data_IF_537659111622
#
_entry.id   IF_537659111622
#
_cell.length_a   1.000
_cell.length_b   1.000
_cell.length_c   1.000
_cell.angle_alpha   90.00
_cell.angle_beta   90.00
_cell.angle_gamma   90.00
#
_symmetry.space_group_name_H-M   'P 1'
#
loop_
_entity.id
_entity.type
_entity.pdbx_description
1 polymer ?
#
# COMPACT_ATOMS: atom_id res chain seq x y z
N UNK A 1 5.12 17.64 42.05
CA UNK A 1 4.19 18.48 40.42
C UNK A 1 4.69 16.93 40.35
N UNK A 2 3.62 16.41 40.24
CA UNK A 2 2.84 14.76 39.13
C UNK A 2 2.91 15.52 37.70
N UNK A 3 3.43 15.87 36.82
CA UNK A 3 3.06 15.95 35.15
C UNK A 3 2.12 15.19 35.40
N UNK A 4 1.01 15.76 34.88
CA UNK A 4 -0.23 14.99 34.07
C UNK A 4 -0.11 14.69 32.51
N UNK A 5 1.03 13.74 32.08
CA UNK A 5 0.76 12.88 31.34
C UNK A 5 -0.41 12.67 30.61
N UNK A 6 -1.13 13.67 29.45
CA UNK A 6 -2.13 13.88 29.15
C UNK A 6 -2.17 12.38 28.14
N UNK A 7 -2.43 11.43 28.34
CA UNK A 7 -2.62 10.22 27.57
C UNK A 7 -3.40 10.45 26.36
N UNK A 8 -3.04 10.97 25.08
CA UNK A 8 -3.53 11.30 23.98
C UNK A 8 -4.70 10.39 23.14
N UNK A 9 -5.93 10.10 22.88
CA UNK A 9 -6.69 9.34 23.36
C UNK A 9 -6.60 8.61 21.72
N UNK A 10 -6.45 7.42 21.66
CA UNK A 10 -6.27 7.09 20.51
C UNK A 10 -7.24 7.87 19.29
N UNK A 11 -7.26 8.00 18.24
CA UNK A 11 -7.79 8.84 16.92
C UNK A 11 -9.03 7.80 16.29
N UNK A 12 -10.14 8.30 15.74
CA UNK A 12 -11.41 7.42 15.52
C UNK A 12 -10.98 7.72 14.00
N UNK A 13 -12.04 7.08 13.03
CA UNK A 13 -12.16 6.78 11.56
C UNK A 13 -13.04 8.37 11.16
N UNK A 14 -12.53 8.38 9.86
CA UNK A 14 -12.85 9.84 9.58
C UNK A 14 -12.94 9.92 8.20
N UNK A 15 -13.98 10.41 6.90
CA UNK A 15 -14.08 10.41 5.50
C UNK A 15 -13.57 11.55 5.26
N UNK A 16 -13.14 12.49 4.15
CA UNK A 16 -12.45 12.98 3.58
C UNK A 16 -13.22 13.28 1.79
N UNK A 17 -13.24 14.09 1.58
CA UNK A 17 -13.28 14.85 -0.02
C UNK A 17 -11.74 15.72 0.22
N UNK A 18 -10.56 15.21 -0.51
CA UNK A 18 -9.80 15.64 -0.47
C UNK A 18 -9.46 16.53 -2.15
N UNK A 19 -8.53 17.45 -2.12
CA UNK A 19 -7.85 17.93 -3.26
C UNK A 19 -6.69 18.60 -3.45
N UNK A 20 -5.69 18.18 -3.60
CA UNK A 20 -4.08 17.52 -3.90
C UNK A 20 -3.93 18.65 -4.99
N UNK A 21 -2.67 19.36 -4.71
CA UNK A 21 -2.05 20.25 -5.92
C UNK A 21 -1.30 19.10 -6.80
N UNK A 22 -1.36 19.09 -8.33
CA UNK A 22 -1.02 18.21 -9.16
C UNK A 22 0.45 18.71 -9.38
N UNK A 23 1.56 17.67 -9.46
CA UNK A 23 3.07 18.33 -9.56
C UNK A 23 3.45 19.43 -10.74
N UNK A 24 3.08 18.63 -11.27
CA UNK A 24 2.77 18.71 -13.43
C UNK A 24 2.70 20.81 -13.64
N UNK A 25 2.14 21.30 -12.48
CA UNK A 25 2.33 22.53 -12.09
C UNK A 25 1.16 23.18 -13.63
N UNK A 26 0.10 22.47 -13.97
CA UNK A 26 -0.74 22.29 -15.23
C UNK A 26 -2.23 23.23 -14.49
N UNK A 27 -1.99 23.91 -13.43
CA UNK A 27 -3.14 24.21 -12.88
C UNK A 27 -4.54 23.64 -12.33
N UNK A 28 -4.23 22.09 -12.23
CA UNK A 28 -5.21 21.05 -11.94
C UNK A 28 -4.77 20.33 -10.65
N UNK A 29 -6.39 19.91 -10.09
CA UNK A 29 -5.98 19.60 -8.47
C UNK A 29 -6.16 17.52 -8.59
N UNK A 30 -5.40 17.33 -7.97
CA UNK A 30 -6.25 15.59 -7.30
C UNK A 30 -7.55 15.64 -6.90
N UNK A 31 -8.36 15.02 -7.32
CA UNK A 31 -9.70 14.84 -6.03
C UNK A 31 -9.96 13.38 -5.59
N UNK A 32 -10.16 13.23 -4.48
CA UNK A 32 -9.97 12.13 -4.10
C UNK A 32 -11.10 11.92 -2.80
N UNK A 33 -11.82 10.71 -2.80
CA UNK A 33 -12.51 10.03 -1.27
C UNK A 33 -11.44 9.47 -0.81
N UNK A 34 -11.15 9.77 0.64
CA UNK A 34 -10.32 9.36 1.29
C UNK A 34 -11.20 8.88 2.80
N UNK A 35 -10.45 7.61 3.23
CA UNK A 35 -10.50 7.39 5.08
C UNK A 35 -9.60 7.72 5.06
N UNK A 36 -9.61 7.57 6.72
CA UNK A 36 -8.33 8.68 7.98
C UNK A 36 -8.57 8.12 9.31
N UNK A 37 -8.04 7.28 9.75
CA UNK A 37 -7.55 6.56 11.07
C UNK A 37 -6.45 7.84 11.71
N UNK A 38 -7.03 9.02 12.17
CA UNK A 38 -6.08 10.16 12.84
C UNK A 38 -5.42 10.99 11.48
N UNK A 39 -4.10 10.68 11.49
CA UNK A 39 -3.60 11.41 10.16
C UNK A 39 -3.15 10.29 9.33
N UNK A 40 -3.72 9.03 9.49
CA UNK A 40 -2.93 8.39 8.59
C UNK A 40 -4.26 8.14 7.54
N UNK A 41 -3.25 7.96 6.19
CA UNK A 41 -4.58 7.70 5.14
C UNK A 41 -4.91 6.06 5.18
N UNK A 42 -5.90 5.40 5.34
CA UNK A 42 -6.25 3.83 5.42
C UNK A 42 -7.00 3.91 4.19
N UNK A 43 -7.34 4.60 2.83
CA UNK A 43 -8.13 4.35 2.04
C UNK A 43 -8.22 5.38 1.14
N UNK A 44 -7.90 5.11 -0.19
CA UNK A 44 -8.49 6.48 -1.27
C UNK A 44 -8.94 5.88 -2.42
N UNK A 45 -10.29 6.29 -2.91
CA UNK A 45 -10.45 6.22 -4.14
C UNK A 45 -9.13 6.55 -5.65
N UNK A 46 -8.25 7.39 -4.89
CA UNK A 46 -7.02 7.81 -5.73
C UNK A 46 -6.20 6.48 -6.10
N UNK A 47 -6.00 5.62 -5.49
CA UNK A 47 -5.48 4.48 -5.42
C UNK A 47 -5.48 3.50 -6.62
N UNK A 48 -6.98 3.72 -7.31
CA UNK A 48 -7.57 3.02 -8.72
C UNK A 48 -7.67 3.68 -9.44
N UNK A 49 -7.75 5.43 -9.84
CA UNK A 49 -8.05 6.26 -10.44
C UNK A 49 -8.01 7.51 -9.99
N UNK A 50 -7.14 8.26 -10.54
CA UNK A 50 -6.58 9.57 -10.38
C UNK A 50 -7.73 10.62 -11.10
N UNK A 51 -8.37 11.20 -10.34
CA UNK A 51 -8.87 11.85 -11.05
C UNK A 51 -8.36 13.75 -10.94
N UNK A 52 -8.29 14.42 -12.32
CA UNK A 52 -8.10 15.54 -12.33
C UNK A 52 -9.01 16.54 -12.54
N UNK A 53 -9.35 17.69 -11.30
CA UNK A 53 -10.28 18.70 -11.43
C UNK A 53 -9.68 20.59 -11.81
N UNK A 54 -10.18 21.01 -12.57
CA UNK A 54 -9.26 22.13 -11.91
C UNK A 54 -10.37 23.30 -11.28
N UNK A 55 -11.21 23.24 -10.92
CA UNK A 55 -11.78 23.58 -10.05
C UNK A 55 -12.25 23.43 -8.80
N UNK A 56 -13.36 22.25 -8.85
CA UNK A 56 -14.55 21.79 -7.64
C UNK A 56 -14.11 20.00 -8.15
N UNK A 57 -14.30 19.64 -6.81
CA UNK A 57 -14.12 18.17 -6.89
C UNK A 57 -15.74 18.08 -6.27
N UNK A 58 -16.30 16.88 -6.54
CA UNK A 58 -17.91 17.29 -6.11
C UNK A 58 -17.79 15.71 -6.06
N UNK A 59 -18.69 15.11 -4.62
CA UNK A 59 -19.42 14.28 -4.48
C UNK A 59 -20.86 13.98 -4.54
N UNK A 60 -21.31 13.30 -4.97
CA UNK A 60 -22.96 13.30 -5.27
C UNK A 60 -22.92 11.80 -5.35
N UNK A 61 -24.25 11.09 -4.60
CA UNK A 61 -24.85 10.24 -4.14
C UNK A 61 -26.52 10.42 -5.51
N UNK A 62 -26.36 9.63 -6.22
CA UNK A 62 -27.27 9.97 -7.16
C UNK A 62 -28.77 9.09 -7.10
N UNK A 63 -29.75 9.65 -7.74
CA UNK A 63 -31.06 9.23 -7.29
C UNK A 63 -31.06 7.64 -7.49
N UNK A 64 -30.62 7.11 -8.34
CA UNK A 64 -30.54 5.45 -9.00
C UNK A 64 -29.38 4.98 -7.92
N UNK A 65 -28.68 5.79 -6.83
CA UNK A 65 -27.70 4.92 -5.99
C UNK A 65 -26.36 5.10 -6.22
N UNK A 66 -25.99 5.81 -7.23
CA UNK A 66 -24.53 5.73 -7.38
C UNK A 66 -24.06 6.52 -6.83
N UNK A 67 -22.60 6.18 -6.03
CA UNK A 67 -21.93 7.52 -5.26
C UNK A 67 -20.59 7.70 -6.60
N UNK A 68 -20.72 8.97 -6.83
CA UNK A 68 -19.44 9.54 -7.77
C UNK A 68 -18.53 10.45 -7.42
N UNK A 69 -17.81 10.82 -8.02
CA UNK A 69 -16.83 11.68 -7.78
C UNK A 69 -16.66 12.20 -9.58
N UNK A 70 -17.04 13.61 -9.34
CA UNK A 70 -17.36 14.70 -10.54
C UNK A 70 -16.53 15.72 -10.40
N UNK A 71 -16.12 16.30 -11.70
CA UNK A 71 -15.90 17.72 -11.76
C UNK A 71 -16.56 19.11 -12.31
N UNK A 72 -16.26 20.02 -12.37
CA UNK A 72 -17.37 20.99 -12.57
C UNK A 72 -18.07 21.02 -14.11
N UNK A 73 -17.39 20.47 -14.64
CA UNK A 73 -17.65 20.01 -16.01
C UNK A 73 -18.91 18.93 -16.06
N UNK A 74 -19.26 18.28 -15.15
CA UNK A 74 -19.83 16.84 -14.99
C UNK A 74 -18.98 15.74 -15.59
N UNK A 75 -17.43 15.87 -15.78
CA UNK A 75 -16.78 14.60 -15.77
C UNK A 75 -16.29 13.83 -14.60
N UNK A 76 -17.15 12.80 -14.76
CA UNK A 76 -16.99 11.37 -13.49
C UNK A 76 -15.72 10.99 -13.44
N UNK A 77 -15.01 11.20 -12.55
CA UNK A 77 -13.61 10.42 -12.38
C UNK A 77 -13.34 9.11 -11.59
N UNK A 78 -14.45 8.89 -10.84
CA UNK A 78 -14.45 7.78 -10.24
C UNK A 78 -15.79 7.59 -9.71
N UNK A 79 -16.48 6.46 -9.69
CA UNK A 79 -18.03 5.52 -8.85
C UNK A 79 -17.80 4.21 -8.72
N UNK A 80 -18.96 4.24 -7.88
CA UNK A 80 -18.91 2.94 -6.77
C UNK A 80 -19.20 1.94 -8.02
N UNK A 81 -20.67 2.65 -8.96
CA UNK A 81 -21.09 1.30 -10.01
C UNK A 81 -22.25 0.67 -9.32
N UNK A 82 -22.95 1.48 -8.36
CA UNK A 82 -24.18 1.22 -7.46
C UNK A 82 -25.28 1.20 -7.88
N UNK A 83 -25.44 1.79 -9.67
CA UNK A 83 -26.61 2.44 -10.15
C UNK A 83 -27.63 1.47 -10.37
N UNK A 84 -28.87 1.57 -10.19
CA UNK A 84 -30.02 0.59 -9.83
C UNK A 84 -29.98 -0.35 -8.92
N UNK A 85 -29.49 -0.04 -7.80
CA UNK A 85 -28.97 -1.47 -6.30
C UNK A 85 -29.49 -0.41 -5.59
N UNK A 86 -30.73 0.27 -5.49
CA UNK A 86 -31.39 1.10 -3.97
C UNK A 86 -30.36 1.35 -3.11
N UNK A 87 -29.12 1.79 -3.27
CA UNK A 87 -28.72 2.63 -2.45
C UNK A 87 -29.22 3.86 -1.92
N UNK A 88 -29.47 4.18 -0.43
CA UNK A 88 -29.98 5.28 -0.41
C UNK A 88 -28.63 6.39 0.66
N UNK A 89 -28.07 5.12 1.34
CA UNK A 89 -27.07 5.93 2.40
C UNK A 89 -25.31 5.53 1.76
N UNK A 90 -24.85 6.25 2.49
CA UNK A 90 -23.47 6.17 2.33
C UNK A 90 -22.85 6.75 3.99
N UNK A 91 -22.17 5.83 4.36
CA UNK A 91 -21.50 5.88 5.58
C UNK A 91 -20.53 5.16 5.95
N UNK A 92 -19.88 5.84 7.13
CA UNK A 92 -18.32 5.21 7.56
C UNK A 92 -18.71 4.54 9.13
N UNK A 93 -18.23 2.96 8.68
CA UNK A 93 -18.52 2.41 9.99
C UNK A 93 -17.35 2.44 11.04
N UNK A 94 -17.39 2.19 12.30
CA UNK A 94 -16.77 2.05 13.43
C UNK A 94 -15.02 1.18 12.95
N UNK A 95 -15.35 0.30 12.31
CA UNK A 95 -14.41 -0.12 11.38
C UNK A 95 -13.27 0.65 10.91
N UNK A 96 -14.22 1.80 10.15
CA UNK A 96 -13.40 2.54 8.91
C UNK A 96 -13.74 1.67 7.75
N UNK A 97 -14.91 1.10 7.38
CA UNK A 97 -15.10 -0.02 6.35
C UNK A 97 -16.30 1.27 6.49
N UNK A 98 -15.96 2.03 4.41
CA UNK A 98 -16.66 2.63 3.86
C UNK A 98 -17.75 2.12 2.97
N UNK A 99 -19.45 2.77 3.50
CA UNK A 99 -20.26 1.37 3.06
C UNK A 99 -21.71 2.15 2.60
N UNK A 100 -22.08 1.68 1.24
CA UNK A 100 -23.15 2.06 0.59
C UNK A 100 -24.24 1.07 0.75
N UNK A 101 -25.53 1.76 0.95
CA UNK A 101 -26.41 0.55 1.99
C UNK A 101 -28.07 1.19 1.24
N UNK A 102 -28.80 -0.31 1.02
CA UNK A 102 -30.20 -0.03 1.07
C UNK A 102 -30.81 0.69 2.03
N UNK A 103 -32.19 1.16 1.78
CA UNK A 103 -33.20 1.35 2.97
C UNK A 103 -33.43 0.11 3.95
N UNK A 104 -33.21 -1.48 3.59
CA UNK A 104 -33.15 -2.72 4.86
C UNK A 104 -31.56 -2.50 5.42
N UNK A 105 -30.80 -1.77 5.07
CA UNK A 105 -29.26 -1.82 5.49
C UNK A 105 -28.69 -2.46 5.06
N UNK A 106 -29.14 -3.44 3.59
CA UNK A 106 -28.11 -4.55 3.40
C UNK A 106 -27.07 -3.74 2.28
N UNK A 107 -25.29 -3.97 2.74
CA UNK A 107 -24.47 -3.12 1.74
C UNK A 107 -24.24 -3.81 0.39
N UNK A 108 -24.41 -2.96 -0.61
CA UNK A 108 -24.67 -2.81 -2.10
C UNK A 108 -22.73 -2.56 -2.21
N UNK A 109 -22.18 -2.13 -1.09
CA UNK A 109 -20.64 -1.45 -1.58
C UNK A 109 -20.14 -1.32 -0.72
N UNK A 110 -18.72 -1.79 -0.65
CA UNK A 110 -17.73 -1.40 0.54
C UNK A 110 -16.58 -1.33 0.44
N UNK A 111 -15.88 -0.15 0.92
CA UNK A 111 -14.33 0.19 0.43
C UNK A 111 -13.14 -1.01 0.82
N UNK A 112 -13.97 -2.16 2.08
CA UNK A 112 -13.38 -3.26 1.96
C UNK A 112 -12.75 -4.11 1.25
N UNK A 113 -13.71 -4.38 0.38
CA UNK A 113 -13.69 -5.06 -1.25
C UNK A 113 -12.71 -4.36 -2.38
N UNK A 114 -12.22 -2.94 -1.67
CA UNK A 114 -11.17 -2.43 -2.80
C UNK A 114 -9.93 -1.90 -1.95
N UNK A 115 -8.84 -2.90 -1.20
CA UNK A 115 -7.76 -2.62 -0.12
C UNK A 115 -6.81 -1.72 -1.23
N UNK A 116 -6.36 -0.82 -0.61
CA UNK A 116 -5.31 -0.26 -1.21
C UNK A 116 -4.14 -0.68 -0.55
N UNK A 117 -2.73 0.48 0.23
CA UNK A 117 -1.80 -0.43 0.85
C UNK A 117 -2.06 -0.05 2.25
N UNK A 118 -2.77 -0.39 2.87
CA UNK A 118 -3.76 -0.60 4.05
C UNK A 118 -4.78 -1.48 4.10
N UNK A 119 -4.53 -2.48 5.07
CA UNK A 119 -5.51 -3.27 5.62
C UNK A 119 -5.72 -3.03 6.82
N UNK A 120 -7.13 -2.98 7.34
CA UNK A 120 -7.82 -2.59 8.83
C UNK A 120 -8.42 -3.82 9.15
N UNK A 121 -8.30 -3.42 10.86
CA UNK A 121 -8.94 -4.64 11.76
C UNK A 121 -10.34 -5.37 10.95
N UNK A 122 -10.47 -6.31 10.66
CA UNK A 122 -11.86 -7.04 10.63
C UNK A 122 -12.03 -7.27 9.01
N UNK A 123 -11.13 -6.13 8.47
CA UNK A 123 -10.85 -6.57 7.04
C UNK A 123 -10.26 -8.06 6.46
N UNK A 124 -10.76 -8.36 5.40
CA UNK A 124 -10.32 -10.22 4.79
C UNK A 124 -9.44 -9.53 3.39
N UNK A 125 -8.51 -10.23 3.05
CA UNK A 125 -8.20 -10.37 2.06
C UNK A 125 -7.33 -12.19 1.75
N UNK A 126 -8.41 -11.84 0.19
CA UNK A 126 -7.75 -13.42 -0.12
C UNK A 126 -7.02 -13.33 -1.33
N UNK A 127 -7.11 -15.05 -1.65
CA UNK A 127 -6.38 -15.10 -3.03
C UNK A 127 -6.61 -13.91 -4.33
N UNK A 128 -7.61 -13.60 -4.08
CA UNK A 128 -8.03 -12.48 -5.87
C UNK A 128 -8.16 -10.96 -5.31
N UNK A 129 -7.31 -11.07 -4.50
CA UNK A 129 -7.07 -9.48 -3.78
C UNK A 129 -5.70 -9.31 -3.40
N UNK A 130 -5.15 -7.79 -3.46
CA UNK A 130 -4.09 -7.95 -3.44
C UNK A 130 -3.50 -5.90 -2.43
N UNK A 131 -2.72 -5.81 -1.91
CA UNK A 131 -2.45 -4.30 -1.21
C UNK A 131 -1.58 -4.11 -1.98
N UNK A 132 -1.51 -3.14 -2.69
CA UNK A 132 -0.79 -2.43 -3.48
C UNK A 132 -0.11 -1.03 -2.83
N UNK A 133 1.43 -0.62 -3.12
CA UNK A 133 2.10 0.54 -2.77
C UNK A 133 1.25 1.59 -4.00
N UNK A 134 1.33 2.68 -3.26
CA UNK A 134 0.70 3.55 -4.73
C UNK A 134 1.69 4.14 -5.48
N UNK A 135 1.70 4.35 -6.69
CA UNK A 135 0.76 4.05 -7.15
C UNK A 135 0.85 3.07 -8.51
N UNK A 136 -0.57 2.41 -8.68
CA UNK A 136 -0.43 1.05 -9.50
C UNK A 136 0.36 1.44 -11.25
N UNK A 137 -0.02 2.58 -11.61
CA UNK A 137 0.39 3.62 -12.77
C UNK A 137 2.15 3.20 -12.87
N UNK A 138 2.83 3.10 -11.60
CA UNK A 138 3.91 3.05 -12.00
C UNK A 138 4.81 2.35 -12.49
N UNK A 139 5.69 2.26 -13.09
CA UNK A 139 6.88 1.38 -13.64
C UNK A 139 7.34 -0.16 -12.44
N UNK A 140 7.25 0.62 -11.40
CA UNK A 140 7.84 -0.07 -10.00
C UNK A 140 6.77 0.22 -9.06
N UNK A 141 6.00 -1.33 -8.34
CA UNK A 141 5.38 -0.79 -7.02
C UNK A 141 5.50 -2.51 -6.26
N UNK A 142 5.42 -2.37 -4.83
CA UNK A 142 5.09 -3.67 -3.98
C UNK A 142 3.93 -3.95 -4.29
N UNK A 143 3.81 -5.03 -3.69
CA UNK A 143 2.15 -5.59 -3.28
C UNK A 143 2.36 -6.68 -2.39
N UNK A 144 1.56 -6.83 -1.93
CA UNK A 144 1.30 -7.87 -0.74
C UNK A 144 0.12 -8.94 -1.11
N UNK A 145 0.58 -10.25 -1.13
CA UNK A 145 -0.20 -11.17 -2.03
C UNK A 145 -0.82 -12.43 -1.01
N UNK A 146 -1.84 -12.87 -1.15
CA UNK A 146 -1.98 -13.95 -0.78
C UNK A 146 -2.28 -15.17 -2.08
N UNK A 147 -1.60 -15.99 -1.25
CA UNK A 147 -0.74 -17.25 -2.83
C UNK A 147 -1.99 -18.37 -1.86
N UNK A 148 -1.80 -19.46 -2.85
CA UNK A 148 -3.06 -21.07 -2.15
C UNK A 148 -2.10 -21.56 -1.21
N UNK A 149 -0.28 -21.57 -1.57
CA UNK A 149 0.84 -21.88 -0.50
C UNK A 149 1.43 -21.08 0.71
N UNK A 150 1.08 -19.70 0.38
CA UNK A 150 1.76 -18.39 1.21
C UNK A 150 1.30 -17.21 1.00
N UNK A 151 1.99 -16.86 1.92
CA UNK A 151 1.78 -14.73 1.94
C UNK A 151 3.18 -14.44 1.67
N UNK A 152 3.02 -13.75 0.38
CA UNK A 152 3.95 -13.07 0.13
C UNK A 152 4.04 -11.24 -0.43
N UNK A 153 5.78 -10.94 -0.31
CA UNK A 153 5.32 -9.80 -0.78
C UNK A 153 6.03 -9.44 -2.17
N UNK A 154 5.46 -8.80 -2.98
CA UNK A 154 6.43 -8.45 -4.55
C UNK A 154 6.88 -7.42 -4.94
N UNK A 155 7.90 -7.24 -5.60
CA UNK A 155 8.64 -5.92 -6.37
C UNK A 155 7.98 -6.03 -7.71
N UNK A 156 7.11 -5.16 -8.14
CA UNK A 156 6.71 -5.36 -9.63
C UNK A 156 7.27 -4.88 -10.00
N UNK A 157 7.46 -4.57 -11.80
CA UNK A 157 8.94 -4.37 -12.67
C UNK A 157 7.95 -3.75 -14.05
N UNK A 158 7.52 -3.09 -13.76
CA UNK A 158 7.04 -3.57 -15.66
C UNK A 158 5.94 -4.66 -15.61
N UNK A 159 6.05 -5.89 -16.31
CA UNK A 159 6.11 -7.00 -16.17
C UNK A 159 6.48 -8.05 -15.50
N UNK A 160 7.73 -8.20 -14.68
CA UNK A 160 8.39 -8.75 -14.22
C UNK A 160 7.89 -8.67 -12.84
N UNK A 161 7.51 -10.00 -11.89
CA UNK A 161 7.78 -10.01 -10.24
C UNK A 161 8.17 -10.71 -9.36
N UNK A 162 8.88 -10.34 -8.73
CA UNK A 162 9.93 -10.67 -7.74
C UNK A 162 9.32 -10.72 -6.51
N UNK A 163 9.34 -11.81 -5.79
CA UNK A 163 8.61 -12.12 -4.46
C UNK A 163 10.23 -11.82 -3.51
N UNK A 164 10.22 -10.91 -2.70
CA UNK A 164 11.30 -10.85 -1.56
C UNK A 164 11.32 -11.04 -0.42
N UNK A 165 10.26 -11.38 -0.24
CA UNK A 165 9.56 -11.83 1.21
C UNK A 165 8.67 -12.70 1.36
N UNK A 166 8.46 -13.88 1.60
CA UNK A 166 7.49 -15.02 2.09
C UNK A 166 7.37 -15.79 3.21
N UNK A 167 6.16 -15.77 3.82
CA UNK A 167 5.42 -16.48 4.67
C UNK A 167 4.63 -17.63 4.52
N UNK A 168 5.14 -19.07 4.82
CA UNK A 168 4.74 -20.09 4.79
C UNK A 168 3.92 -20.87 6.12
N UNK A 169 2.15 -21.58 6.10
CA UNK A 169 1.87 -21.98 7.39
C UNK A 169 3.13 -23.51 7.46
N UNK A 170 2.53 -24.00 8.65
CA UNK A 170 3.69 -24.70 9.46
C UNK A 170 3.16 -26.16 8.37
N UNK A 171 2.32 -26.36 7.79
CA UNK A 171 1.76 -27.62 7.76
C UNK A 171 1.58 -27.81 5.93
N UNK A 172 2.27 -26.87 5.55
CA UNK A 172 2.11 -26.56 3.92
C UNK A 172 0.32 -26.80 3.41
N UNK A 173 -0.33 -26.20 4.30
CA UNK A 173 -2.00 -26.46 4.51
C UNK A 173 -2.47 -25.17 3.24
N UNK A 174 -3.12 -25.26 2.02
CA UNK A 174 -3.98 -24.49 1.76
C UNK A 174 -4.11 -23.44 2.50
N UNK A 175 -3.96 -22.06 1.56
CA UNK A 175 -4.13 -20.79 2.03
C UNK A 175 -4.94 -20.26 1.81
N UNK A 176 -6.43 -19.78 1.94
CA UNK A 176 -7.56 -19.00 1.05
C UNK A 176 -7.70 -17.14 1.62
N UNK A 177 -7.25 -17.20 2.56
CA UNK A 177 -7.65 -15.84 3.09
C UNK A 177 -6.64 -14.98 4.19
N UNK A 178 -6.51 -13.92 4.66
CA UNK A 178 -5.92 -13.46 5.95
C UNK A 178 -7.04 -12.71 6.46
N UNK A 179 -7.02 -12.36 7.63
CA UNK A 179 -7.84 -11.42 8.68
C UNK A 179 -6.90 -10.92 9.73
N UNK A 180 -7.11 -9.23 9.33
CA UNK A 180 -6.40 -8.71 10.42
C UNK A 180 -6.90 -8.68 11.68
N UNK A 181 -6.87 -8.90 12.61
CA UNK A 181 -7.20 -8.84 14.08
C UNK A 181 -6.36 -7.97 15.15
N UNK A 182 -7.08 -7.70 16.35
CA UNK A 182 -6.23 -7.18 17.18
C UNK A 182 -5.31 -8.05 18.10
N UNK A 183 -4.72 -9.14 17.82
CA UNK A 183 -3.84 -10.00 17.51
C UNK A 183 -2.98 -10.17 16.72
N UNK A 184 -2.67 -9.42 15.53
CA UNK A 184 -2.36 -9.70 14.55
C UNK A 184 -2.96 -10.15 13.13
N UNK A 185 -1.89 -10.68 11.85
CA UNK A 185 -2.45 -11.24 10.86
C UNK A 185 -2.70 -12.50 11.01
N UNK A 186 -4.38 -13.27 11.25
CA UNK A 186 -4.98 -14.72 11.00
C UNK A 186 -4.85 -15.16 9.50
N UNK A 187 -4.06 -16.26 9.48
CA UNK A 187 -4.56 -17.84 8.17
C UNK A 187 -5.27 -17.97 8.23
N UNK A 188 -6.31 -18.29 7.25
CA UNK A 188 -7.42 -19.12 6.93
C UNK A 188 -7.16 -19.87 5.73
N UNK A 189 -7.93 -21.35 6.03
CA UNK A 189 -7.82 -22.38 4.72
C UNK A 189 -9.52 -22.19 4.08
N UNK A 190 -9.82 -23.12 3.31
CA UNK A 190 -10.95 -23.29 2.44
C UNK A 190 -11.71 -23.15 3.53
N UNK A 191 -11.93 -23.63 4.40
CA UNK A 191 -12.93 -24.39 4.98
C UNK A 191 -13.36 -23.43 6.57
N UNK A 192 -12.62 -22.13 6.72
CA UNK A 192 -11.86 -21.01 7.57
C UNK A 192 -11.78 -21.40 8.79
N UNK A 193 -11.00 -22.40 9.06
CA UNK A 193 -9.54 -22.71 9.85
C UNK A 193 -8.63 -22.12 10.06
N UNK A 194 -8.54 -21.14 11.26
CA UNK A 194 -6.74 -20.69 11.17
C UNK A 194 -5.81 -21.64 11.41
N UNK A 195 -4.99 -21.30 10.19
CA UNK A 195 -3.83 -22.30 9.92
C UNK A 195 -2.80 -21.35 10.15
N UNK A 196 -2.66 -20.29 10.58
CA UNK A 196 -1.22 -19.24 11.05
C UNK A 196 -1.80 -18.29 11.79
N UNK A 197 -0.75 -17.46 12.23
CA UNK A 197 -1.34 -15.72 13.04
C UNK A 197 0.46 -15.71 12.87
N UNK A 198 0.65 -14.01 11.94
CA UNK A 198 1.53 -13.46 12.51
C UNK A 198 1.21 -12.58 13.47
N UNK A 199 2.05 -12.85 15.00
CA UNK A 199 1.16 -12.42 16.13
C UNK A 199 1.97 -11.28 16.86
N UNK A 200 0.70 -10.52 16.49
CA UNK A 200 1.26 -9.27 17.38
C UNK A 200 -0.14 -8.48 18.18
N UNK A 201 0.45 -8.21 19.53
CA UNK A 201 -1.00 -7.26 20.03
C UNK A 201 -1.07 -6.10 19.85
N UNK A 202 -2.17 -5.45 20.08
CA UNK A 202 -2.88 -4.13 19.84
C UNK A 202 -2.64 -3.40 18.58
N UNK A 203 -2.85 -4.49 17.67
CA UNK A 203 -2.71 -4.02 16.09
C UNK A 203 -3.96 -3.29 15.91
N UNK A 204 -4.00 -2.03 15.06
CA UNK A 204 -5.20 -1.18 14.56
C UNK A 204 -4.94 -1.73 12.56
N UNK A 205 -3.71 -1.43 12.20
CA UNK A 205 -3.73 -1.90 10.72
C UNK A 205 -2.42 -2.33 10.44
N UNK A 206 -2.52 -2.99 9.46
CA UNK A 206 -1.38 -3.49 8.30
C UNK A 206 -1.62 -2.37 7.45
N UNK A 207 0.38 -2.28 6.96
CA UNK A 207 0.68 -1.23 5.93
C UNK A 207 1.73 -1.95 5.00
N UNK A 208 1.72 -1.98 3.81
CA UNK A 208 2.77 -2.05 2.80
C UNK A 208 3.72 -0.50 2.83
N UNK A 209 4.92 -0.06 2.97
CA UNK A 209 5.85 0.94 2.65
C UNK A 209 5.61 1.16 1.83
N UNK A 210 5.45 2.46 1.46
CA UNK A 210 5.30 3.09 0.18
C UNK A 210 6.64 2.87 -0.44
N UNK A 211 7.35 3.69 0.10
CA UNK A 211 8.89 3.75 -0.23
C UNK A 211 10.03 2.23 -0.15
N UNK A 212 9.59 2.11 0.73
CA UNK A 212 10.44 0.21 0.86
C UNK A 212 10.23 -0.72 0.91
N UNK A 213 8.57 -0.98 0.17
CA UNK A 213 7.72 -2.17 0.06
C UNK A 213 7.56 -3.45 1.36
N UNK A 214 8.32 -2.33 2.48
CA UNK A 214 8.27 -3.44 4.19
C UNK A 214 6.55 -3.51 4.73
N UNK A 215 6.38 -4.73 4.90
CA UNK A 215 5.22 -5.03 5.19
C UNK A 215 5.41 -4.42 7.23
N UNK A 216 4.49 -4.16 7.54
CA UNK A 216 4.07 -3.21 9.06
C UNK A 216 2.81 -3.72 9.04
N UNK A 217 2.54 -4.72 11.39
CA UNK A 217 1.99 -4.19 11.75
C UNK A 217 1.74 -2.95 12.77
N UNK A 218 0.77 -2.20 12.54
CA UNK A 218 1.06 -0.67 13.55
C UNK A 218 0.34 -0.71 14.63
N UNK A 219 0.71 -0.08 15.60
CA UNK A 219 0.19 -0.12 16.79
C UNK A 219 -0.08 1.51 17.25
N UNK A 220 -1.10 1.71 17.84
CA UNK A 220 -1.06 3.05 18.28
C UNK A 220 -0.41 3.24 19.29
N UNK A 221 0.82 4.26 19.88
CA UNK A 221 1.52 5.10 20.93
C UNK A 221 0.86 6.15 21.54
N UNK A 222 0.25 6.23 22.99
CA UNK A 222 -0.25 6.97 23.59
C UNK A 222 0.62 7.98 24.06
N UNK A 223 2.26 7.88 24.34
CA UNK A 223 3.00 8.37 24.63
C UNK A 223 3.57 9.49 23.76
N UNK A 224 3.51 9.04 22.27
CA UNK A 224 3.91 10.11 21.27
C UNK A 224 2.40 10.06 19.99
N UNK A 225 1.40 9.92 20.52
CA UNK A 225 0.71 10.37 19.55
C UNK A 225 0.71 9.72 18.56
N UNK A 226 1.37 8.66 18.02
CA UNK A 226 1.42 8.16 16.55
C UNK A 226 1.30 6.83 16.67
N UNK A 227 0.60 6.36 15.29
CA UNK A 227 1.33 4.86 15.09
C UNK A 227 2.79 5.04 14.74
N UNK A 228 2.64 3.36 15.65
CA UNK A 228 4.54 3.03 15.02
C UNK A 228 4.18 1.07 14.52
N UNK A 229 5.28 1.18 13.94
CA UNK A 229 5.28 0.10 13.47
C UNK A 229 5.60 -0.84 14.89
N UNK A 230 5.03 -1.82 14.89
CA UNK A 230 5.19 -2.94 16.82
C UNK A 230 5.71 -4.25 15.57
N UNK A 231 5.42 -4.00 14.34
CA UNK A 231 5.99 -5.34 13.57
C UNK A 231 6.08 -5.30 12.13
N UNK A 232 7.72 -5.54 11.41
CA UNK A 232 8.11 -5.29 10.64
C UNK A 232 8.86 -7.05 9.73
N UNK A 233 8.18 -7.42 8.60
CA UNK A 233 8.80 -8.69 7.59
C UNK A 233 10.02 -8.74 7.81
N UNK A 234 10.61 -7.04 7.80
CA UNK A 234 12.08 -7.71 7.47
C UNK A 234 12.79 -6.30 8.29
N UNK A 235 13.49 -6.70 9.14
CA UNK A 235 14.38 -5.60 9.87
C UNK A 235 15.51 -5.52 9.46
N UNK A 236 15.94 -5.71 8.43
CA UNK A 236 17.61 -5.72 8.21
C UNK A 236 17.10 -4.59 6.67
N UNK A 237 17.63 -3.29 6.76
CA UNK A 237 17.57 -2.77 5.11
C UNK A 237 17.98 -2.41 4.11
N UNK A 238 19.01 -3.75 4.31
CA UNK A 238 20.11 -3.99 2.78
C UNK A 238 18.76 -5.76 2.77
N UNK A 239 18.18 -6.10 3.33
CA UNK A 239 17.37 -6.98 2.93
C UNK A 239 16.20 -6.79 2.46
N UNK A 240 16.08 -4.82 2.24
CA UNK A 240 14.60 -4.54 1.50
C UNK A 240 14.88 -4.41 -0.25
N UNK A 241 13.97 -5.01 -0.82
CA UNK A 241 13.67 -4.98 -2.33
C UNK A 241 14.39 -2.91 -2.72
N UNK A 242 15.74 -2.90 -3.44
CA UNK A 242 15.65 -1.61 -4.22
C UNK A 242 16.17 -0.85 -2.67
N UNK A 243 16.74 -1.20 -1.67
CA UNK A 243 17.48 -0.94 -0.52
C UNK A 243 18.09 0.42 -0.76
N UNK A 244 19.22 0.67 -2.06
CA UNK A 244 19.40 1.59 -2.12
C UNK A 244 19.11 2.82 -3.42
N UNK A 245 19.31 3.72 -4.11
CA UNK A 245 19.15 4.23 -5.17
C UNK A 245 20.10 3.58 -6.12
N UNK A 246 20.00 3.91 -7.36
CA UNK A 246 20.74 3.58 -8.41
C UNK A 246 22.40 3.73 -8.40
N UNK A 247 23.09 3.05 -8.40
CA UNK A 247 24.67 3.42 -7.96
C UNK A 247 24.84 3.30 -6.68
N UNK A 248 23.79 2.72 -5.87
CA UNK A 248 24.15 2.47 -4.18
C UNK A 248 24.53 1.35 -3.78
N UNK A 249 25.83 1.30 -3.34
CA UNK A 249 25.58 -0.25 -2.61
C UNK A 249 25.21 -0.55 -1.12
N UNK A 250 24.77 -1.28 -0.76
CA UNK A 250 24.21 -1.78 0.76
C UNK A 250 25.35 -2.36 1.77
N UNK A 251 26.14 -1.34 2.09
CA UNK A 251 27.25 -1.75 3.21
C UNK A 251 27.02 -2.49 4.40
N UNK A 252 27.55 -3.32 4.95
CA UNK A 252 27.66 -4.26 6.51
C UNK A 252 27.49 -2.87 7.50
N UNK A 253 27.33 -1.88 7.45
CA UNK A 253 26.69 -0.50 8.32
C UNK A 253 25.18 0.06 7.58
N UNK A 254 24.22 -1.01 6.97
CA UNK A 254 23.08 -0.82 6.61
C UNK A 254 23.02 0.32 5.84
N UNK A 255 23.99 0.89 5.48
CA UNK A 255 23.80 2.32 4.85
C UNK A 255 24.00 2.00 3.40
N UNK A 256 23.48 2.74 2.68
CA UNK A 256 24.17 2.93 1.27
C UNK A 256 25.20 4.04 1.27
N UNK A 257 26.29 3.25 0.24
CA UNK A 257 27.74 4.52 -0.32
C UNK A 257 27.55 4.03 -1.93
N UNK A 258 27.99 4.97 -2.54
CA UNK A 258 27.84 5.38 -3.97
C UNK A 258 29.10 4.58 -4.11
N UNK A 259 28.65 3.95 -5.53
CA UNK A 259 30.04 3.49 -6.35
C UNK A 259 30.80 4.18 -6.71
N UNK A 260 32.19 3.99 -6.18
CA UNK A 260 33.00 5.46 -7.07
C UNK A 260 33.88 4.34 -8.04
N UNK A 261 33.45 4.65 -9.33
CA UNK A 261 34.49 4.60 -10.25
C UNK A 261 35.45 5.13 -10.45
N UNK A 262 36.65 4.49 -9.87
CA UNK A 262 37.78 5.17 -10.62
C UNK A 262 37.78 5.55 -11.81
N UNK A 263 37.82 6.76 -12.43
CA UNK A 263 38.28 6.95 -13.75
C UNK A 263 39.76 7.43 -14.07
N UNK A 264 41.10 6.76 -14.68
CA UNK A 264 41.73 6.61 -15.13
C UNK A 264 42.12 7.80 -15.56
N UNK A 265 42.35 9.16 -14.51
CA UNK A 265 42.14 10.67 -15.02
C UNK A 265 42.73 11.41 -13.79
N UNK A 266 43.53 11.89 -13.34
CA UNK A 266 44.37 12.25 -12.74
C UNK A 266 43.46 13.16 -11.36
N UNK A 267 43.24 12.46 -10.30
CA UNK A 267 43.28 12.80 -8.80
C UNK A 267 43.67 14.46 -8.28
N UNK A 268 43.80 15.53 -8.68
CA UNK A 268 44.27 16.42 -8.39
C UNK A 268 43.29 17.78 -9.20
N UNK A 269 42.15 18.06 -9.51
CA UNK A 269 41.56 19.09 -9.88
C UNK A 269 40.20 18.85 -8.98
N UNK A 270 40.15 19.46 -7.97
CA UNK A 270 39.13 19.87 -7.04
C UNK A 270 38.08 20.67 -7.83
N UNK A 271 37.40 19.77 -9.07
CA UNK A 271 35.90 20.48 -9.81
C UNK A 271 34.72 19.77 -9.13
N UNK A 272 33.86 20.44 -9.08
CA UNK A 272 32.37 19.69 -8.60
C UNK A 272 31.50 19.54 -9.91
N UNK A 273 32.06 18.18 -10.51
CA UNK A 273 31.81 17.87 -11.80
C UNK A 273 30.93 16.99 -11.92
N UNK A 274 29.26 17.71 -11.45
CA UNK A 274 28.10 16.93 -11.82
C UNK A 274 28.41 15.99 -13.37
N UNK A 275 28.09 15.06 -13.47
CA UNK A 275 28.33 14.17 -14.29
C UNK A 275 26.72 13.81 -14.51
N UNK A 276 27.02 14.85 -16.10
CA UNK A 276 25.01 14.78 -16.62
C UNK A 276 24.41 14.21 -16.60
N UNK A 277 23.67 13.45 -15.67
CA UNK A 277 23.02 12.67 -15.72
C UNK A 277 22.08 12.57 -17.21
N UNK A 278 22.86 11.70 -18.23
CA UNK A 278 21.77 11.65 -19.44
C UNK A 278 20.33 10.51 -18.78
N UNK A 279 19.48 11.01 -18.88
CA UNK A 279 17.99 10.60 -18.46
C UNK A 279 18.31 8.50 -18.43
N UNK A 280 18.55 7.95 -17.34
CA UNK A 280 18.42 6.53 -17.55
C UNK A 280 16.97 6.27 -18.10
N UNK A 281 17.21 5.76 -19.47
CA UNK A 281 16.31 4.94 -20.40
C UNK A 281 16.75 3.94 -20.14
N UNK A 282 15.95 2.76 -20.06
CA UNK A 282 16.02 1.32 -19.73
C UNK A 282 17.10 0.80 -19.03
N UNK A 283 16.61 -0.10 -18.20
CA UNK A 283 17.37 -0.21 -16.93
C UNK A 283 16.90 -1.74 -16.64
N UNK A 284 17.61 -2.87 -16.87
CA UNK A 284 16.72 -4.50 -16.40
C UNK A 284 17.50 -4.84 -15.50
N UNK A 285 16.82 -5.17 -14.30
CA UNK A 285 17.42 -6.07 -13.38
C UNK A 285 18.03 -7.81 -13.63
N UNK A 286 18.95 -7.94 -13.83
CA UNK A 286 19.57 -9.00 -14.06
C UNK A 286 20.21 -9.96 -13.25
N UNK A 287 19.34 -11.25 -13.08
CA UNK A 287 19.91 -12.07 -11.93
C UNK A 287 21.30 -12.19 -11.98
N UNK A 288 22.52 -12.43 -11.55
CA UNK A 288 23.71 -12.93 -11.35
C UNK A 288 23.69 -14.28 -10.80
N UNK A 289 24.82 -15.15 -11.42
CA UNK A 289 24.68 -16.15 -10.99
C UNK A 289 25.53 -16.56 -10.48
N UNK A 290 25.33 -17.60 -9.12
CA UNK A 290 26.25 -17.61 -8.30
C UNK A 290 26.29 -16.33 -6.86
N UNK A 291 25.25 -15.53 -6.82
CA UNK A 291 25.03 -14.81 -6.06
C UNK A 291 23.76 -15.23 -5.14
N UNK A 292 24.28 -14.75 -3.90
CA UNK A 292 22.84 -15.04 -2.37
C UNK A 292 21.96 -13.04 -2.99
N UNK A 293 20.82 -13.30 -3.59
CA UNK A 293 19.52 -11.81 -3.81
C UNK A 293 18.27 -12.55 -2.88
N UNK A 294 17.35 -11.61 -2.11
CA UNK A 294 16.80 -11.60 -1.64
C UNK A 294 15.48 -11.56 -2.27
N UNK A 295 15.65 -11.21 -3.82
CA UNK A 295 14.53 -11.51 -4.98
C UNK A 295 14.99 -12.79 -5.18
N UNK A 296 13.07 -13.71 -4.93
CA UNK A 296 12.84 -15.04 -5.89
C UNK A 296 12.41 -14.91 -6.96
N UNK A 297 12.51 -15.33 -7.92
CA UNK A 297 11.59 -15.22 -9.23
C UNK A 297 10.46 -15.36 -8.92
N UNK A 298 9.39 -14.64 -8.99
CA UNK A 298 7.91 -14.95 -8.92
C UNK A 298 7.00 -15.50 -9.77
N UNK A 299 7.54 -17.44 -9.62
CA UNK A 299 6.56 -18.32 -10.36
C UNK A 299 6.43 -17.90 -11.36
N UNK A 300 6.89 -17.54 -12.38
CA UNK A 300 6.69 -18.13 -13.98
C UNK A 300 5.59 -18.02 -15.27
N UNK A 301 5.99 -17.55 -16.06
CA UNK A 301 5.37 -17.87 -17.34
C UNK A 301 4.32 -16.76 -17.69
N UNK A 302 3.84 -15.80 -17.88
CA UNK A 302 2.65 -14.98 -18.66
C UNK A 302 3.03 -15.46 -20.13
N UNK A 303 3.02 -17.16 -20.60
CA UNK A 303 2.63 -18.16 -21.67
C UNK A 303 1.10 -18.39 -21.69
N UNK A 304 0.61 -17.18 -22.19
CA UNK A 304 -0.88 -17.75 -22.76
C UNK A 304 -1.85 -16.66 -23.44
N UNK A 305 -2.15 -16.32 -24.09
CA UNK A 305 -3.16 -15.40 -24.81
C UNK A 305 -3.80 -14.18 -24.07
#
# INVERSE_FOLDING_TARGET
MESELSSAREPGFKAALTMEANDDNDGRYLCYLQVFLGDVKVWSSGHYSKMYVSNKCIIELTKDGDLRLKSSNKHVGWRSGTSGQGVERFEIQSTGNLVLVDAMNMIKWQSFNFPTDVMLSGQRLDVATQLTSFPKDSTLFYSFEVLRDKIALFLNLNKLKYSYWEYKPIENKTVNFVRLGSKGLDIFDDNSHKIGRIEKPMIRFLAIGKKTGNFGLYSYKPETGKFEASFQAISNTCDLPVACKPYGICTFNKSCSCIKVVSNGDCNKNEEGVISMKKLCDHEMVELKGVTTVLRNGTQDCDGC
#
